data_IF_961226175906
#
_entry.id   IF_961226175906
#
_cell.length_a   1.000
_cell.length_b   1.000
_cell.length_c   1.000
_cell.angle_alpha   90.00
_cell.angle_beta   90.00
_cell.angle_gamma   90.00
#
_symmetry.space_group_name_H-M   'P 1'
#
loop_
_entity.id
_entity.type
_entity.pdbx_description
1 polymer ?
#
# COMPACT_ATOMS: atom_id res chain seq x y z
N UNK A 1 3.94 7.47 -2.12
CA UNK A 1 5.41 6.31 -2.37
C UNK A 1 6.27 7.62 -1.30
N UNK A 2 7.20 6.61 -1.08
CA UNK A 2 8.06 7.18 0.40
C UNK A 2 9.15 8.48 -0.69
N UNK A 3 9.61 9.44 0.45
CA UNK A 3 10.30 10.51 0.06
C UNK A 3 11.98 9.89 -0.43
N UNK A 4 11.95 8.24 -0.29
CA UNK A 4 13.35 8.58 0.11
C UNK A 4 13.58 7.82 -1.36
N UNK A 5 12.45 7.32 -2.20
CA UNK A 5 12.35 6.88 -3.78
C UNK A 5 12.74 8.09 -4.70
N UNK A 6 11.90 8.78 -4.14
CA UNK A 6 12.14 10.17 -5.08
C UNK A 6 13.58 10.92 -4.81
N UNK A 7 14.04 10.31 -3.49
CA UNK A 7 15.59 11.06 -3.11
C UNK A 7 16.60 10.55 -3.63
N UNK A 8 16.15 8.74 -3.90
CA UNK A 8 17.21 8.27 -4.61
C UNK A 8 17.05 7.96 -6.15
N UNK A 9 15.91 8.45 -6.55
CA UNK A 9 15.63 8.01 -7.65
C UNK A 9 16.86 9.13 -9.26
N UNK A 10 16.63 8.94 -10.59
CA UNK A 10 16.88 9.63 -12.06
C UNK A 10 16.45 10.70 -11.77
N UNK A 11 16.93 12.09 -11.81
CA UNK A 11 16.38 13.24 -12.60
C UNK A 11 15.97 13.24 -13.54
N UNK A 12 15.38 13.28 -14.74
CA UNK A 12 15.30 13.60 -16.53
C UNK A 12 15.25 14.68 -16.62
N UNK A 13 15.22 15.74 -16.13
CA UNK A 13 14.93 17.60 -16.82
C UNK A 13 13.72 17.81 -16.05
N UNK A 14 13.07 19.57 -16.83
CA UNK A 14 11.68 19.87 -17.15
C UNK A 14 11.49 20.01 -18.82
N UNK A 15 12.49 19.59 -19.75
CA UNK A 15 12.00 19.09 -20.95
C UNK A 15 12.78 18.00 -21.59
N UNK A 16 12.04 17.41 -22.08
CA UNK A 16 11.88 16.80 -23.94
C UNK A 16 11.67 15.74 -24.29
N UNK A 17 10.38 15.68 -24.87
CA UNK A 17 10.25 14.36 -25.84
C UNK A 17 11.84 14.12 -26.70
N UNK A 18 12.37 12.94 -26.54
CA UNK A 18 13.07 12.39 -27.15
C UNK A 18 12.35 11.34 -28.15
N UNK A 19 12.74 10.97 -29.71
CA UNK A 19 11.97 10.02 -30.44
C UNK A 19 13.31 9.12 -30.12
N UNK A 20 12.37 8.00 -29.92
CA UNK A 20 13.38 6.79 -30.38
C UNK A 20 13.96 6.54 -31.88
N UNK A 21 15.13 6.18 -31.86
CA UNK A 21 15.80 6.12 -32.93
C UNK A 21 17.50 6.73 -32.96
N UNK A 22 18.55 6.73 -32.81
CA UNK A 22 19.66 7.09 -33.07
C UNK A 22 20.98 6.23 -32.25
N UNK A 23 20.83 5.13 -32.99
CA UNK A 23 22.07 4.04 -32.78
C UNK A 23 23.68 5.00 -32.76
N UNK A 24 24.63 5.38 -31.73
CA UNK A 24 25.52 5.55 -31.93
C UNK A 24 26.45 5.25 -30.75
N UNK A 25 27.51 4.04 -31.11
CA UNK A 25 28.43 3.73 -30.84
C UNK A 25 29.52 4.29 -30.63
N UNK A 26 30.15 4.60 -29.50
CA UNK A 26 31.98 4.58 -29.36
C UNK A 26 32.44 6.43 -29.79
N UNK A 27 32.44 7.01 -28.50
CA UNK A 27 33.31 7.88 -28.76
C UNK A 27 34.01 8.42 -27.29
N UNK A 28 35.31 8.43 -26.62
CA UNK A 28 36.35 8.65 -25.89
C UNK A 28 35.67 10.06 -25.07
N UNK A 29 36.21 10.32 -23.59
CA UNK A 29 35.18 11.18 -22.93
C UNK A 29 36.38 12.39 -22.92
N UNK A 30 36.17 13.82 -23.67
CA UNK A 30 36.74 14.74 -23.24
C UNK A 30 36.11 15.67 -22.41
N UNK A 31 36.13 16.49 -21.25
CA UNK A 31 35.57 17.63 -20.65
C UNK A 31 35.05 18.65 -21.25
N UNK A 32 33.63 18.91 -21.38
CA UNK A 32 33.02 19.75 -21.01
C UNK A 32 32.19 19.82 -20.10
N UNK A 33 32.55 20.43 -18.88
CA UNK A 33 31.86 20.79 -17.72
C UNK A 33 30.58 21.59 -17.88
N UNK A 34 29.91 20.91 -18.61
CA UNK A 34 28.16 21.25 -18.88
C UNK A 34 28.18 21.40 -16.79
N UNK A 35 27.88 22.94 -16.70
CA UNK A 35 27.42 23.64 -15.23
C UNK A 35 26.48 22.87 -14.96
N UNK A 36 26.10 21.94 -13.89
CA UNK A 36 25.32 21.25 -13.38
C UNK A 36 23.84 22.11 -13.39
N UNK A 37 22.77 21.88 -14.30
CA UNK A 37 21.66 21.92 -14.01
C UNK A 37 20.93 22.27 -12.46
N UNK A 38 20.75 23.41 -12.02
CA UNK A 38 20.26 23.36 -10.67
C UNK A 38 19.26 22.13 -9.99
N UNK A 39 20.44 21.74 -9.53
CA UNK A 39 19.83 20.59 -8.71
C UNK A 39 18.36 20.74 -8.23
N UNK A 40 17.16 20.15 -9.03
CA UNK A 40 15.98 20.78 -9.22
C UNK A 40 15.39 19.85 -7.72
N UNK A 41 15.06 20.29 -6.66
CA UNK A 41 15.25 20.33 -5.12
C UNK A 41 14.30 19.25 -5.39
N UNK A 42 14.41 17.99 -4.88
CA UNK A 42 14.00 16.95 -5.10
C UNK A 42 12.87 17.08 -3.43
N UNK A 43 12.06 17.44 -3.88
CA UNK A 43 11.32 17.92 -2.37
C UNK A 43 9.57 16.67 -2.49
N UNK A 44 9.14 16.35 -0.69
CA UNK A 44 8.16 15.81 -0.90
C UNK A 44 7.20 16.41 -1.55
N UNK A 45 6.80 17.86 -1.59
CA UNK A 45 6.20 18.65 -1.83
C UNK A 45 5.46 18.91 -3.06
N UNK A 46 5.74 18.14 -4.11
CA UNK A 46 5.79 18.72 -5.39
C UNK A 46 5.31 17.29 -6.23
N UNK A 47 4.24 16.93 -6.64
CA UNK A 47 4.06 15.64 -7.63
C UNK A 47 4.78 15.71 -8.48
N UNK A 48 5.12 14.30 -9.20
CA UNK A 48 5.92 13.95 -10.39
C UNK A 48 5.27 13.18 -11.41
N UNK A 49 5.76 13.20 -12.90
CA UNK A 49 5.43 12.74 -14.22
C UNK A 49 6.72 11.50 -13.71
N UNK A 50 6.15 10.13 -14.04
CA UNK A 50 7.39 9.00 -13.74
C UNK A 50 7.45 8.70 -15.66
N UNK A 51 8.83 8.41 -15.56
CA UNK A 51 9.49 7.98 -17.10
C UNK A 51 8.79 6.70 -17.09
N UNK A 52 7.91 6.28 -17.88
CA UNK A 52 7.37 5.52 -18.28
C UNK A 52 8.13 4.67 -19.45
N UNK A 53 8.23 2.81 -19.73
CA UNK A 53 9.12 2.49 -21.07
C UNK A 53 8.40 3.22 -22.45
N UNK A 54 7.17 3.21 -22.10
CA UNK A 54 6.32 3.24 -23.64
C UNK A 54 5.76 4.52 -23.50
N UNK A 55 6.02 5.47 -22.70
CA UNK A 55 5.26 6.64 -23.48
C UNK A 55 4.10 7.51 -23.16
N UNK A 56 3.06 5.90 -23.31
CA UNK A 56 1.73 6.11 -24.30
C UNK A 56 0.49 6.36 -22.55
N UNK A 57 0.75 6.54 -21.29
CA UNK A 57 0.56 6.92 -19.99
C UNK A 57 1.14 7.73 -19.33
N UNK A 58 0.46 8.91 -18.50
CA UNK A 58 1.29 9.80 -17.64
C UNK A 58 1.20 9.25 -16.55
N UNK A 59 2.07 8.64 -15.87
CA UNK A 59 1.75 8.23 -14.61
C UNK A 59 2.08 8.86 -13.81
N UNK A 60 1.72 9.32 -12.14
CA UNK A 60 1.72 10.45 -11.24
C UNK A 60 1.93 9.81 -10.29
N UNK A 61 3.40 10.52 -9.34
CA UNK A 61 3.71 10.24 -8.15
C UNK A 61 3.72 11.27 -7.10
N UNK A 62 2.58 11.01 -5.96
CA UNK A 62 2.61 11.94 -4.67
C UNK A 62 3.80 11.14 -3.79
N UNK A 63 4.15 11.92 -2.84
CA UNK A 63 5.48 11.80 -2.00
C UNK A 63 4.87 12.06 -0.26
N UNK A 64 5.07 11.21 0.29
CA UNK A 64 4.84 10.65 1.51
C UNK A 64 5.81 12.19 2.52
N UNK A 65 4.93 13.13 2.68
CA UNK A 65 6.06 14.20 3.49
C UNK A 65 6.46 13.47 4.96
N UNK A 66 7.66 13.30 5.30
CA UNK A 66 8.30 12.83 6.78
C UNK A 66 8.08 13.23 7.51
N UNK A 67 8.14 14.63 7.74
CA UNK A 67 8.21 15.79 8.55
C UNK A 67 6.74 15.88 9.52
N UNK A 68 5.14 16.05 8.79
CA UNK A 68 3.70 15.83 8.66
C UNK A 68 3.19 14.61 9.18
N UNK A 69 4.10 13.59 8.80
CA UNK A 69 3.65 12.09 9.41
C UNK A 69 4.05 11.28 10.42
N UNK A 70 5.01 11.76 10.61
CA UNK A 70 6.06 11.51 12.22
C UNK A 70 4.97 12.10 12.77
N UNK A 71 4.63 13.44 13.47
CA UNK A 71 4.02 14.23 14.15
C UNK A 71 2.47 12.78 14.61
N UNK A 72 2.40 11.78 13.97
CA UNK A 72 0.80 10.65 14.23
C UNK A 72 1.52 9.89 14.36
N UNK A 73 2.39 9.40 13.59
CA UNK A 73 2.82 7.11 13.58
C UNK A 73 3.56 7.45 14.55
N UNK A 74 4.36 8.34 14.96
CA UNK A 74 5.21 8.57 16.58
C UNK A 74 5.35 7.84 17.64
N UNK A 75 5.37 6.91 18.44
CA UNK A 75 5.02 5.91 19.45
C UNK A 75 5.15 6.36 20.28
N UNK A 76 6.32 6.98 20.80
CA UNK A 76 6.61 8.26 21.63
C UNK A 76 6.11 9.66 21.56
N UNK A 77 5.74 9.99 20.66
CA UNK A 77 5.80 11.16 20.79
C UNK A 77 4.02 12.51 19.99
N UNK A 78 3.77 11.04 19.11
CA UNK A 78 2.76 11.14 18.50
C UNK A 78 1.47 11.13 19.29
N UNK A 79 0.24 11.95 19.06
CA UNK A 79 -0.59 11.95 19.32
C UNK A 79 -1.38 11.11 20.18
N UNK A 80 -1.84 9.68 19.53
CA UNK A 80 -2.46 8.68 19.64
C UNK A 80 -1.87 8.01 20.99
N UNK A 81 -0.92 8.50 21.56
CA UNK A 81 -0.20 8.36 22.98
C UNK A 81 -1.03 9.11 23.97
N UNK A 82 -1.36 9.95 23.60
CA UNK A 82 -1.79 10.73 25.01
C UNK A 82 -2.36 10.53 25.59
N UNK A 83 -2.18 10.90 27.39
CA UNK A 83 -2.39 10.31 28.06
C UNK A 83 -4.15 10.42 28.61
N UNK A 84 -4.94 11.36 27.71
CA UNK A 84 -6.31 11.44 27.89
C UNK A 84 -6.73 10.08 27.06
N UNK A 85 -6.42 9.87 26.22
CA UNK A 85 -7.11 9.27 24.93
C UNK A 85 -7.33 7.72 25.49
N UNK A 86 -7.84 6.49 24.77
CA UNK A 86 -8.62 5.21 25.38
C UNK A 86 -7.42 3.93 25.05
N UNK A 87 -6.89 3.45 25.93
CA UNK A 87 -5.96 2.48 25.98
C UNK A 87 -6.45 1.13 24.87
N UNK A 88 -6.30 0.96 24.29
CA UNK A 88 -5.91 -0.25 22.95
C UNK A 88 -6.36 -1.56 23.84
N UNK A 89 -4.68 -2.03 24.64
CA UNK A 89 -4.48 -2.69 25.53
C UNK A 89 -5.26 -3.63 26.33
N UNK A 90 -6.08 -2.30 27.19
CA UNK A 90 -6.44 -3.07 28.66
C UNK A 90 -7.78 -3.03 28.18
N UNK A 91 -8.60 -4.61 28.29
CA UNK A 91 -9.98 -4.75 27.60
C UNK A 91 -10.34 -5.63 28.91
N UNK A 92 -11.78 -5.35 29.45
CA UNK A 92 -12.44 -5.81 30.78
C UNK A 92 -12.76 -7.23 29.95
N UNK A 93 -12.56 -8.02 30.64
CA UNK A 93 -13.15 -9.48 30.33
C UNK A 93 -14.20 -9.66 31.23
N UNK A 94 -15.43 -10.14 31.36
CA UNK A 94 -16.08 -10.65 29.72
C UNK A 94 -16.22 -9.51 29.32
N UNK A 95 -16.77 -9.44 27.55
CA UNK A 95 -17.24 -8.50 26.93
C UNK A 95 -16.60 -7.42 26.02
N UNK A 96 -15.15 -7.59 26.04
CA UNK A 96 -14.21 -6.91 25.32
C UNK A 96 -14.22 -5.07 25.43
N UNK A 97 -14.36 -5.02 26.33
CA UNK A 97 -14.96 -3.25 26.77
C UNK A 97 -13.65 -2.74 26.72
N UNK A 98 -13.06 -1.25 26.25
CA UNK A 98 -11.91 -0.69 26.47
C UNK A 98 -12.59 0.09 27.39
N UNK A 99 -12.06 0.62 28.92
CA UNK A 99 -12.63 1.57 29.60
C UNK A 99 -11.88 2.45 30.63
N UNK A 100 -10.39 1.83 29.76
CA UNK A 100 -9.57 3.07 30.72
C UNK A 100 -8.46 4.14 29.41
N UNK A 101 -7.59 4.74 29.86
CA UNK A 101 -6.93 5.63 29.42
C UNK A 101 -5.77 5.28 29.05
N UNK A 102 -5.27 5.78 28.25
CA UNK A 102 -3.22 5.67 27.94
C UNK A 102 -2.79 5.91 29.39
N UNK A 103 -3.00 7.13 30.05
CA UNK A 103 -2.98 7.51 31.66
C UNK A 103 -1.11 7.64 31.63
N UNK A 104 -0.56 7.36 30.85
CA UNK A 104 1.28 7.41 30.50
C UNK A 104 2.43 6.48 29.96
N UNK A 105 2.58 6.66 29.10
CA UNK A 105 3.53 6.03 28.30
C UNK A 105 4.04 4.45 29.04
N UNK A 106 4.53 4.68 30.47
CA UNK A 106 5.34 3.41 31.23
C UNK A 106 4.40 2.84 32.06
N UNK A 107 2.96 3.45 32.27
CA UNK A 107 2.20 3.30 33.26
C UNK A 107 1.91 1.53 32.77
N UNK A 108 1.53 0.99 34.36
CA UNK A 108 1.11 -0.54 33.90
C UNK A 108 0.39 -0.48 33.37
N UNK A 109 -0.59 -1.83 33.04
CA UNK A 109 -1.75 -1.76 33.31
C UNK A 109 -2.72 -2.38 34.12
N UNK A 110 -2.12 -2.09 35.11
CA UNK A 110 -2.75 -2.37 36.18
C UNK A 110 -3.33 -1.00 36.94
N UNK A 111 -1.94 -0.28 36.45
CA UNK A 111 -2.61 1.61 37.10
C UNK A 111 -3.12 2.56 35.98
N UNK A 112 -3.53 2.25 34.87
CA UNK A 112 -4.28 2.86 34.10
C UNK A 112 -5.28 3.10 34.57
N UNK A 113 -5.60 4.47 34.51
CA UNK A 113 -7.10 5.00 35.09
C UNK A 113 -8.46 5.11 33.98
N UNK A 114 -9.38 5.11 34.87
CA UNK A 114 -10.52 5.24 34.05
C UNK A 114 -10.52 6.51 32.77
N UNK A 115 -11.55 5.99 31.34
CA UNK A 115 -11.33 6.94 30.23
C UNK A 115 -12.60 7.65 30.97
N UNK A 116 -12.08 9.32 30.52
CA UNK A 116 -12.90 10.60 30.05
C UNK A 116 -13.21 10.72 29.00
N UNK A 117 -14.22 10.92 28.24
CA UNK A 117 -14.70 10.98 27.18
C UNK A 117 -14.60 12.06 26.77
N UNK A 118 -14.77 12.93 28.08
CA UNK A 118 -14.94 14.71 27.92
C UNK A 118 -13.22 15.33 27.85
N UNK A 119 -12.44 14.80 28.50
CA UNK A 119 -11.20 15.05 28.50
C UNK A 119 -10.67 14.46 27.23
N UNK A 120 -10.46 13.40 26.89
CA UNK A 120 -10.37 12.98 25.21
C UNK A 120 -10.83 14.10 24.26
N UNK A 121 -12.05 14.20 24.17
CA UNK A 121 -12.59 15.38 23.46
C UNK A 121 -12.09 16.64 23.34
N UNK A 122 -11.79 17.28 24.92
CA UNK A 122 -10.69 18.78 24.13
C UNK A 122 -9.25 18.01 23.63
N UNK A 123 -8.78 17.11 24.50
CA UNK A 123 -7.04 17.00 23.40
C UNK A 123 -7.19 16.86 22.11
N UNK A 124 -7.97 16.00 21.40
CA UNK A 124 -8.60 15.71 19.98
C UNK A 124 -8.41 17.24 19.45
N UNK A 125 -9.39 18.10 19.79
CA UNK A 125 -10.00 19.77 19.48
C UNK A 125 -8.30 20.18 19.24
N UNK A 126 -7.38 20.21 20.68
CA UNK A 126 -6.08 21.07 20.58
C UNK A 126 -5.25 19.95 18.98
N UNK A 127 -5.24 18.82 19.27
CA UNK A 127 -4.26 18.45 18.48
C UNK A 127 -4.96 18.39 17.37
N UNK A 128 -5.78 18.39 16.60
CA UNK A 128 -6.42 18.94 15.24
C UNK A 128 -6.22 20.66 14.56
N UNK A 129 -6.24 21.24 15.79
CA UNK A 129 -5.86 22.54 15.80
C UNK A 129 -4.30 22.64 15.62
N UNK A 130 -3.34 21.96 16.23
CA UNK A 130 -1.88 22.07 16.41
C UNK A 130 -1.55 21.40 14.72
N UNK A 131 -1.96 20.56 14.95
CA UNK A 131 -1.60 19.54 13.04
C UNK A 131 -2.19 20.63 11.99
N UNK A 132 -3.56 21.42 12.03
CA UNK A 132 -3.62 22.21 10.91
C UNK A 132 -2.52 23.49 10.94
N UNK A 133 -1.90 24.04 12.44
CA UNK A 133 -1.18 24.88 12.35
C UNK A 133 0.44 23.89 11.96
N UNK A 134 0.95 23.12 11.94
CA UNK A 134 1.59 22.38 11.17
C UNK A 134 1.82 22.35 9.72
N UNK A 135 0.77 21.43 9.58
CA UNK A 135 0.27 21.71 7.57
C UNK A 135 0.05 23.26 7.32
N UNK A 136 -0.26 24.50 8.35
CA UNK A 136 0.14 25.58 7.71
C UNK A 136 1.34 26.04 7.68
N UNK A 137 2.14 25.41 8.33
CA UNK A 137 3.78 26.46 8.35
C UNK A 137 4.18 25.49 7.61
N UNK A 138 3.80 23.96 6.68
CA UNK A 138 4.48 23.33 5.59
C UNK A 138 4.12 24.37 4.84
N UNK A 139 2.66 24.38 4.63
CA UNK A 139 2.28 25.60 2.99
C UNK A 139 2.72 26.59 3.11
N UNK A 140 3.03 27.19 3.86
CA UNK A 140 3.62 28.74 3.63
C UNK A 140 5.70 28.85 3.98
N UNK A 141 6.15 27.50 4.24
CA UNK A 141 7.54 27.90 4.40
C UNK A 141 7.96 26.28 3.32
N UNK A 142 7.67 25.79 2.61
CA UNK A 142 7.85 24.92 1.94
C UNK A 142 7.48 24.77 0.32
N UNK A 143 8.49 24.71 -0.55
CA UNK A 143 8.24 25.16 -1.95
C UNK A 143 7.68 23.40 -2.46
N UNK A 144 6.71 24.07 -2.80
CA UNK A 144 5.43 22.90 -3.08
C UNK A 144 4.23 23.40 -3.39
N UNK A 145 3.23 22.57 -3.60
CA UNK A 145 2.00 22.85 -4.11
C UNK A 145 1.01 21.72 -3.14
N UNK A 146 1.56 20.62 -2.62
CA UNK A 146 0.99 19.51 -2.31
C UNK A 146 1.80 19.17 -1.06
N UNK A 147 1.18 18.46 0.25
CA UNK A 147 1.36 17.45 1.12
C UNK A 147 0.79 16.35 1.39
N UNK A 148 1.57 15.44 1.41
CA UNK A 148 0.84 14.02 1.39
C UNK A 148 1.78 13.29 2.85
N UNK A 149 0.34 13.17 3.86
CA UNK A 149 0.19 11.99 4.43
C UNK A 149 -0.49 11.01 4.59
N UNK A 150 -0.36 9.83 4.18
CA UNK A 150 -0.93 8.65 4.21
C UNK A 150 -0.78 7.95 5.57
N UNK A 151 -1.75 7.30 5.74
CA UNK A 151 -2.07 6.52 7.59
C UNK A 151 -2.72 5.30 6.92
N UNK A 152 -2.41 4.30 7.41
CA UNK A 152 -3.20 2.99 7.82
C UNK A 152 -4.48 3.45 8.14
N UNK A 153 -6.09 3.38 7.71
CA UNK A 153 -7.10 3.88 8.21
C UNK A 153 -7.93 3.54 9.15
N UNK A 154 -7.10 2.03 9.50
CA UNK A 154 -7.48 1.28 10.96
C UNK A 154 -6.93 2.02 12.18
N UNK A 155 -5.79 3.19 11.71
CA UNK A 155 -5.38 3.98 12.77
C UNK A 155 -6.78 4.67 13.45
N UNK A 156 -7.12 5.05 12.47
CA UNK A 156 -8.71 5.97 13.00
C UNK A 156 -9.75 5.35 13.60
N UNK A 157 -10.12 5.12 14.49
CA UNK A 157 -10.79 4.10 15.37
C UNK A 157 -10.67 3.45 16.25
N UNK A 158 -9.96 2.95 15.30
CA UNK A 158 -9.61 1.24 15.86
C UNK A 158 -8.21 1.35 16.35
N UNK A 159 -7.04 1.42 16.13
CA UNK A 159 -5.53 1.76 16.98
C UNK A 159 -5.73 2.86 17.83
N UNK A 160 -6.11 4.01 17.22
CA UNK A 160 -6.46 5.52 17.97
C UNK A 160 -8.15 5.92 18.04
N UNK A 161 -8.84 5.59 19.09
CA UNK A 161 -9.92 5.17 19.08
C UNK A 161 -10.59 6.95 18.65
N UNK A 162 -10.03 8.17 19.60
CA UNK A 162 -10.34 9.45 19.28
C UNK A 162 -9.96 9.67 17.79
N UNK A 163 -9.74 9.00 16.66
CA UNK A 163 -9.06 9.12 15.58
C UNK A 163 -9.95 10.07 14.44
N UNK A 164 -11.28 9.29 14.65
CA UNK A 164 -12.43 9.59 13.42
C UNK A 164 -12.42 11.40 14.15
N UNK A 165 -12.77 11.10 15.38
CA UNK A 165 -13.26 12.65 15.90
C UNK A 165 -12.31 13.39 15.44
N UNK A 166 -11.07 13.26 15.43
CA UNK A 166 -9.90 14.14 15.54
C UNK A 166 -9.44 14.47 13.89
N UNK A 167 -9.82 13.49 12.66
CA UNK A 167 -9.85 13.92 11.04
C UNK A 167 -11.36 14.86 11.14
N UNK A 168 -12.32 14.52 11.86
CA UNK A 168 -13.56 15.68 11.55
C UNK A 168 -12.89 16.77 12.32
N UNK A 169 -12.65 16.95 13.39
CA UNK A 169 -12.12 18.60 13.83
C UNK A 169 -10.66 18.84 12.93
N UNK A 170 -10.10 18.55 12.22
CA UNK A 170 -8.91 18.88 11.53
C UNK A 170 -9.21 19.11 10.21
N UNK A 171 -10.13 18.61 9.70
CA UNK A 171 -11.08 18.98 8.89
C UNK A 171 -11.59 20.66 8.51
N UNK A 172 -12.27 20.70 9.82
CA UNK A 172 -12.84 21.91 10.22
C UNK A 172 -11.86 22.84 10.90
N UNK A 173 -10.61 22.89 11.41
CA UNK A 173 -9.57 23.64 11.38
C UNK A 173 -8.87 24.16 10.33
N UNK A 174 -9.16 23.33 8.83
CA UNK A 174 -8.10 23.60 7.95
C UNK A 174 -9.22 24.83 7.00
N UNK A 175 -10.43 24.75 7.96
CA UNK A 175 -11.41 25.89 7.11
C UNK A 175 -10.75 27.21 7.33
N UNK A 176 -10.19 27.98 5.88
CA UNK A 176 -9.79 28.91 6.11
C UNK A 176 -7.71 29.02 6.32
N UNK A 177 -7.70 28.09 6.35
CA UNK A 177 -5.85 27.56 6.21
C UNK A 177 -5.52 27.74 5.05
N UNK A 178 -4.13 28.44 5.42
CA UNK A 178 -3.22 27.93 3.95
C UNK A 178 -3.60 26.58 3.59
N UNK A 179 -3.18 25.69 4.18
CA UNK A 179 -3.58 24.46 3.57
C UNK A 179 -4.92 23.99 3.23
N UNK A 180 -5.46 23.18 1.92
CA UNK A 180 -6.23 22.76 1.83
C UNK A 180 -6.50 21.34 1.58
N UNK A 181 -7.05 20.44 2.14
CA UNK A 181 -7.59 19.27 1.58
C UNK A 181 -8.14 19.35 0.37
N UNK A 182 -7.55 18.64 -0.72
CA UNK A 182 -7.81 18.56 -1.93
C UNK A 182 -7.80 17.01 -2.49
N UNK A 183 -8.62 16.14 -3.17
CA UNK A 183 -8.89 15.11 -3.90
C UNK A 183 -7.19 15.00 -4.71
N UNK A 184 -6.89 13.66 -4.38
CA UNK A 184 -5.47 13.78 -5.28
C UNK A 184 -5.31 13.72 -6.46
N UNK A 185 -6.47 13.18 -7.18
CA UNK A 185 -6.50 13.46 -8.56
C UNK A 185 -7.13 14.81 -8.86
N UNK A 186 -7.24 15.81 -8.47
CA UNK A 186 -7.60 17.10 -8.41
C UNK A 186 -6.01 18.02 -8.50
N UNK A 187 -5.29 17.46 -7.71
CA UNK A 187 -3.80 17.55 -7.32
C UNK A 187 -2.84 17.75 -8.84
N UNK A 188 -2.91 16.49 -9.08
CA UNK A 188 -2.26 15.70 -10.42
C UNK A 188 -3.11 16.65 -11.48
N UNK A 189 -3.95 16.67 -11.36
CA UNK A 189 -4.69 17.80 -12.87
C UNK A 189 -4.30 18.83 -13.56
N UNK A 190 -4.73 19.89 -11.84
CA UNK A 190 -4.32 21.19 -11.71
C UNK A 190 -2.58 21.30 -11.85
N UNK A 191 -1.91 20.45 -12.07
CA UNK A 191 -0.08 20.90 -12.11
C UNK A 191 0.25 21.15 -13.97
N UNK A 192 0.15 22.04 -14.45
CA UNK A 192 0.81 22.29 -15.78
C UNK A 192 2.45 21.79 -15.51
N UNK A 193 3.08 22.11 -14.49
CA UNK A 193 4.70 21.71 -14.93
C UNK A 193 5.30 20.84 -14.26
N UNK A 194 5.78 19.49 -14.60
CA UNK A 194 5.59 17.91 -14.08
C UNK A 194 7.19 17.74 -14.04
N UNK A 195 7.99 17.75 -13.05
CA UNK A 195 9.14 17.59 -12.64
C UNK A 195 9.46 15.53 -13.03
N UNK A 196 10.06 15.30 -13.82
CA UNK A 196 10.15 14.18 -14.68
C UNK A 196 11.16 13.18 -13.69
N UNK A 197 10.67 11.74 -13.06
CA UNK A 197 11.38 11.37 -11.98
C UNK A 197 11.45 9.90 -12.49
N UNK A 198 12.05 8.98 -12.70
CA UNK A 198 12.55 7.73 -12.79
C UNK A 198 12.80 7.07 -11.27
N UNK A 199 11.64 6.43 -10.94
CA UNK A 199 12.07 6.03 -9.11
C UNK A 199 12.82 4.78 -9.13
N UNK A 200 13.38 5.09 -7.58
CA UNK A 200 14.20 4.02 -7.46
C UNK A 200 13.15 2.90 -6.77
N UNK A 201 14.09 1.21 -6.64
CA UNK A 201 13.50 0.25 -6.00
C UNK A 201 12.99 0.38 -4.71
N UNK A 202 11.89 0.38 -3.61
CA UNK A 202 11.94 0.16 -2.10
C UNK A 202 10.42 0.23 -2.14
N UNK A 203 10.06 0.44 -0.81
CA UNK A 203 8.89 0.81 -0.85
C UNK A 203 8.51 1.54 0.67
N UNK A 204 7.38 1.72 1.14
CA UNK A 204 7.12 2.50 2.61
C UNK A 204 7.51 1.54 3.94
N UNK A 205 7.26 0.05 3.66
CA UNK A 205 7.39 -0.28 4.91
C UNK A 205 9.26 -0.22 5.82
N UNK A 206 9.54 -1.17 6.61
CA UNK A 206 10.89 -1.40 7.64
C UNK A 206 11.82 -0.71 6.27
N UNK A 207 13.07 -0.54 6.87
CA UNK A 207 13.90 0.20 6.00
C UNK A 207 14.06 0.91 4.66
N UNK A 208 12.52 0.76 4.16
CA UNK A 208 12.40 1.37 3.01
C UNK A 208 12.23 0.42 1.77
N UNK A 209 13.00 -0.39 2.01
CA UNK A 209 13.62 -1.89 1.19
C UNK A 209 12.06 -2.63 1.03
N UNK A 210 12.83 -3.99 0.57
CA UNK A 210 11.55 -5.10 0.58
C UNK A 210 11.95 -6.41 1.69
N UNK A 211 12.92 -5.73 2.76
CA UNK A 211 13.36 -6.64 3.74
C UNK A 211 11.66 -7.33 4.67
N UNK A 212 10.74 -6.51 4.34
CA UNK A 212 10.03 -7.04 5.03
C UNK A 212 8.66 -7.84 4.61
N UNK A 213 9.24 -8.11 3.23
CA UNK A 213 8.21 -9.34 2.38
C UNK A 213 9.39 -10.35 2.12
N UNK A 214 10.49 -10.18 1.82
CA UNK A 214 11.57 -10.70 0.80
C UNK A 214 12.88 -10.88 1.85
N UNK A 215 12.78 -12.18 3.07
CA UNK A 215 13.72 -12.42 3.46
C UNK A 215 13.98 -13.91 3.89
N UNK A 216 14.60 -14.28 4.34
CA UNK A 216 15.31 -16.13 4.77
C UNK A 216 14.12 -16.50 5.59
N UNK A 217 13.07 -15.86 5.63
CA UNK A 217 12.30 -16.54 6.52
C UNK A 217 10.97 -16.47 5.83
N UNK A 218 10.73 -15.36 4.62
CA UNK A 218 9.53 -15.75 3.61
C UNK A 218 10.07 -16.22 2.83
N UNK A 219 11.10 -16.61 2.42
CA UNK A 219 11.49 -17.09 1.11
C UNK A 219 10.66 -18.31 0.69
N UNK A 220 10.20 -19.42 0.88
CA UNK A 220 9.81 -20.26 1.43
C UNK A 220 8.20 -20.03 0.44
N UNK A 221 7.79 -18.69 1.17
CA UNK A 221 6.72 -18.41 0.27
C UNK A 221 6.71 -18.24 -1.46
N UNK A 222 7.87 -17.72 -1.58
CA UNK A 222 8.01 -17.08 -2.83
C UNK A 222 8.16 -18.68 -3.97
N UNK A 223 8.93 -19.80 -3.16
CA UNK A 223 8.90 -20.92 -3.71
C UNK A 223 7.98 -21.56 -4.22
N UNK A 224 6.83 -21.33 -3.29
CA UNK A 224 5.65 -21.91 -3.41
C UNK A 224 4.77 -21.14 -4.34
N UNK A 225 4.75 -19.78 -4.90
CA UNK A 225 3.94 -18.86 -5.51
C UNK A 225 4.54 -19.16 -7.25
N UNK A 226 5.65 -19.13 -7.50
CA UNK A 226 5.94 -18.55 -8.58
C UNK A 226 5.78 -20.04 -9.83
N UNK A 227 6.12 -20.69 -9.44
CA UNK A 227 5.31 -22.34 -9.97
C UNK A 227 3.78 -22.21 -10.23
N UNK A 228 3.41 -21.68 -9.04
CA UNK A 228 1.88 -21.78 -9.47
C UNK A 228 1.63 -20.41 -10.35
N UNK A 229 1.99 -19.28 -10.56
CA UNK A 229 1.57 -18.86 -11.02
C UNK A 229 2.22 -18.60 -12.49
N UNK A 230 3.18 -19.06 -12.84
CA UNK A 230 3.68 -19.31 -14.39
C UNK A 230 2.79 -20.59 -14.94
N UNK A 231 2.06 -21.81 -14.02
CA UNK A 231 1.01 -22.39 -14.53
C UNK A 231 -0.01 -21.54 -14.87
N UNK A 232 -0.54 -20.74 -14.37
CA UNK A 232 -2.07 -20.71 -14.21
C UNK A 232 -1.64 -19.48 -15.68
N UNK A 233 -0.72 -18.83 -15.93
CA UNK A 233 -0.34 -17.85 -17.15
C UNK A 233 -0.63 -18.63 -18.14
N UNK A 234 0.07 -20.10 -18.18
CA UNK A 234 0.53 -21.00 -19.29
C UNK A 234 -1.06 -21.50 -19.25
N UNK A 235 -2.06 -22.08 -18.67
CA UNK A 235 -3.25 -22.61 -18.99
C UNK A 235 -4.10 -21.38 -19.37
N UNK A 236 -4.59 -20.68 -18.71
CA UNK A 236 -5.35 -19.55 -19.21
C UNK A 236 -5.58 -19.37 -20.20
N UNK A 237 -5.36 -19.03 -21.37
CA UNK A 237 -5.35 -18.67 -22.41
C UNK A 237 -6.54 -19.57 -23.28
N UNK A 238 -5.76 -20.96 -23.02
CA UNK A 238 -6.71 -22.26 -23.51
C UNK A 238 -7.96 -22.61 -22.43
N UNK A 239 -7.88 -22.13 -20.89
CA UNK A 239 -9.12 -22.49 -20.05
C UNK A 239 -10.27 -21.20 -20.75
N UNK A 240 -9.69 -20.05 -21.46
CA UNK A 240 -10.82 -19.14 -21.37
C UNK A 240 -10.88 -19.27 -22.53
N UNK A 241 -10.89 -19.78 -23.49
CA UNK A 241 -11.20 -20.47 -24.84
C UNK A 241 -12.36 -22.11 -24.52
N UNK A 242 -12.06 -22.89 -23.72
CA UNK A 242 -12.77 -23.52 -23.49
C UNK A 242 -14.03 -23.43 -22.74
N UNK A 243 -14.85 -24.39 -22.70
CA UNK A 243 -16.23 -24.56 -22.08
C UNK A 243 -16.27 -23.54 -21.07
N UNK A 244 -17.73 -23.68 -20.59
CA UNK A 244 -17.96 -23.08 -19.28
C UNK A 244 -17.51 -23.41 -17.89
N UNK A 245 -17.47 -25.07 -17.57
CA UNK A 245 -16.30 -25.74 -16.96
C UNK A 245 -15.12 -24.68 -16.62
N UNK A 246 -14.87 -25.62 -17.83
CA UNK A 246 -13.22 -24.79 -17.39
C UNK A 246 -12.91 -23.46 -17.48
N UNK A 247 -13.80 -22.11 -17.82
CA UNK A 247 -13.50 -20.64 -17.38
C UNK A 247 -14.04 -20.56 -16.26
N UNK A 248 -15.24 -21.62 -15.74
CA UNK A 248 -15.65 -21.67 -14.09
C UNK A 248 -14.52 -22.12 -13.01
N UNK A 249 -13.71 -22.86 -13.34
CA UNK A 249 -12.47 -23.81 -12.62
C UNK A 249 -11.21 -22.53 -12.78
N UNK A 250 -11.18 -21.94 -14.07
CA UNK A 250 -9.84 -20.72 -13.97
C UNK A 250 -10.52 -19.65 -13.38
N UNK A 251 -11.54 -19.45 -13.39
CA UNK A 251 -12.16 -18.01 -11.92
C UNK A 251 -11.53 -18.52 -10.67
N UNK A 252 -12.19 -20.18 -10.86
CA UNK A 252 -11.74 -19.50 -9.26
C UNK A 252 -10.31 -19.94 -9.05
N UNK A 253 -9.42 -20.80 -9.64
CA UNK A 253 -7.98 -20.98 -9.61
C UNK A 253 -7.61 -19.21 -9.81
N UNK A 254 -7.92 -18.59 -10.27
CA UNK A 254 -7.43 -16.81 -9.94
C UNK A 254 -8.30 -16.43 -8.84
N UNK A 255 -8.87 -16.72 -8.20
CA UNK A 255 -9.38 -16.05 -7.07
C UNK A 255 -8.56 -16.73 -5.49
N UNK A 256 -8.37 -17.94 -5.92
CA UNK A 256 -7.28 -18.61 -4.82
C UNK A 256 -5.79 -18.18 -5.22
N UNK A 257 -5.05 -18.19 -6.33
CA UNK A 257 -4.19 -17.32 -6.76
C UNK A 257 -3.75 -15.92 -5.92
N UNK A 258 -5.26 -15.24 -6.19
CA UNK A 258 -4.72 -14.02 -5.75
C UNK A 258 -4.96 -13.73 -4.53
N UNK A 259 -5.95 -14.05 -3.37
CA UNK A 259 -5.96 -14.84 -2.11
C UNK A 259 -4.47 -14.99 -1.63
N UNK A 260 -3.27 -16.11 -2.30
CA UNK A 260 -1.98 -16.91 -1.77
C UNK A 260 -0.79 -15.22 -1.81
N UNK A 261 -1.11 -14.39 -3.33
CA UNK A 261 0.11 -13.30 -2.92
C UNK A 261 -0.28 -12.13 -2.70
N UNK A 262 -1.45 -12.46 -1.61
CA UNK A 262 -1.64 -11.22 -1.06
C UNK A 262 -0.28 -10.87 0.24
N UNK A 263 0.42 -9.76 0.30
CA UNK A 263 1.46 -9.71 1.14
C UNK A 263 1.70 -9.27 2.26
N UNK A 264 0.21 -9.57 2.96
CA UNK A 264 -0.32 -9.88 4.41
C UNK A 264 0.45 -10.90 4.70
N UNK A 265 0.78 -12.09 4.06
CA UNK A 265 1.32 -13.19 4.93
C UNK A 265 2.68 -13.28 4.86
N UNK A 266 3.10 -12.74 3.99
CA UNK A 266 4.84 -12.04 4.55
C UNK A 266 5.01 -11.22 5.45
N UNK A 267 4.27 -10.54 5.44
CA UNK A 267 3.93 -8.92 6.43
C UNK A 267 4.17 -9.86 8.00
N UNK A 268 2.99 -10.51 8.27
CA UNK A 268 2.00 -11.25 9.64
C UNK A 268 3.34 -12.10 9.37
N UNK A 269 4.10 -13.08 9.04
CA UNK A 269 5.17 -14.08 9.50
C UNK A 269 6.19 -13.14 9.87
N UNK A 270 6.94 -12.04 8.79
CA UNK A 270 7.90 -10.95 9.33
C UNK A 270 7.82 -10.16 11.16
N UNK A 271 6.05 -10.07 10.89
CA UNK A 271 6.14 -9.24 12.31
C UNK A 271 5.78 -10.39 13.68
N UNK A 272 6.07 -11.36 13.15
CA UNK A 272 5.72 -12.33 14.25
C UNK A 272 4.31 -12.57 15.20
N UNK A 273 3.46 -11.72 14.63
CA UNK A 273 1.77 -11.85 15.18
C UNK A 273 1.41 -12.84 15.23
N UNK A 274 1.26 -13.69 13.93
CA UNK A 274 0.74 -14.67 13.59
C UNK A 274 1.26 -15.69 12.49
N UNK A 275 2.48 -15.85 12.77
CA UNK A 275 2.91 -16.29 11.45
C UNK A 275 2.75 -17.70 11.29
N UNK A 276 2.02 -18.77 12.23
CA UNK A 276 1.15 -20.18 12.02
C UNK A 276 0.37 -19.90 10.87
N UNK A 277 -0.69 -19.00 11.29
CA UNK A 277 -1.89 -18.72 10.41
C UNK A 277 -1.63 -18.30 9.13
N UNK A 278 -0.71 -17.31 8.79
CA UNK A 278 -0.35 -16.80 7.45
C UNK A 278 -0.10 -17.82 6.78
N UNK A 279 1.40 -18.92 7.73
CA UNK A 279 2.10 -19.76 6.58
C UNK A 279 0.45 -20.78 6.33
N UNK A 280 -0.30 -21.24 6.95
CA UNK A 280 -1.74 -21.72 7.00
C UNK A 280 -2.39 -21.42 5.78
N UNK A 281 -2.52 -20.04 5.94
CA UNK A 281 -3.65 -19.71 4.92
C UNK A 281 -2.96 -19.46 3.65
N UNK A 282 -1.49 -18.95 3.22
CA UNK A 282 -0.47 -19.06 2.17
C UNK A 282 -1.02 -20.17 1.70
N UNK A 283 -0.64 -21.79 2.36
CA UNK A 283 -0.17 -22.85 1.88
C UNK A 283 -2.14 -23.46 1.53
N UNK A 284 -3.11 -23.37 1.75
CA UNK A 284 -4.51 -23.44 2.05
C UNK A 284 -4.75 -23.24 0.54
N UNK A 285 -4.59 -21.36 0.47
CA UNK A 285 -4.85 -21.13 -0.88
C UNK A 285 -4.01 -21.36 -2.22
N UNK A 286 -2.71 -21.91 -2.19
CA UNK A 286 -1.82 -22.59 -2.86
C UNK A 286 -2.34 -24.03 -3.67
N UNK A 287 -2.49 -24.78 -2.00
CA UNK A 287 -3.05 -25.66 -2.71
C UNK A 287 -4.54 -25.89 -3.59
N UNK A 288 -5.41 -25.03 -3.08
CA UNK A 288 -6.54 -24.80 -3.84
C UNK A 288 -6.31 -24.56 -5.18
N UNK A 289 -5.36 -23.73 -5.55
CA UNK A 289 -5.02 -23.19 -6.81
C UNK A 289 -4.73 -24.29 -7.77
N UNK A 290 -3.46 -24.92 -7.07
CA UNK A 290 -2.93 -25.94 -7.31
C UNK A 290 -4.00 -27.36 -8.02
N UNK A 291 -4.72 -27.72 -7.30
CA UNK A 291 -5.94 -28.53 -7.66
C UNK A 291 -6.54 -28.09 -8.55
N UNK A 292 -7.05 -26.58 -8.77
CA UNK A 292 -8.22 -26.51 -9.74
C UNK A 292 -7.10 -26.25 -11.10
N UNK A 293 -6.01 -26.07 -11.30
CA UNK A 293 -4.70 -25.64 -11.84
C UNK A 293 -4.29 -27.12 -12.62
N UNK A 294 -4.12 -27.94 -12.14
CA UNK A 294 -4.40 -29.84 -12.24
C UNK A 294 -5.43 -29.80 -13.33
N UNK A 295 -6.35 -29.64 -13.05
CA UNK A 295 -7.64 -30.19 -13.68
C UNK A 295 -8.03 -29.30 -15.27
N UNK A 296 -7.14 -28.29 -14.98
CA UNK A 296 -6.96 -27.46 -16.42
C UNK A 296 -5.82 -27.81 -17.44
N UNK A 297 -5.09 -28.84 -16.97
CA UNK A 297 -4.00 -29.49 -17.90
C UNK A 297 -4.54 -30.00 -19.08
N UNK A 298 -3.93 -30.01 -20.26
CA UNK A 298 -4.20 -30.38 -21.57
C UNK A 298 -4.46 -32.63 -21.44
N UNK A 299 -3.78 -32.87 -19.98
CA UNK A 299 -3.92 -34.90 -19.53
C UNK A 299 -5.13 -34.43 -18.70
N UNK A 300 -5.74 -34.09 -18.47
CA UNK A 300 -6.62 -34.36 -17.46
C UNK A 300 -7.86 -34.48 -18.03
N UNK A 301 -8.68 -36.07 -17.96
CA UNK A 301 -9.62 -36.42 -18.56
C UNK A 301 -11.31 -35.36 -17.93
N UNK A 302 -12.03 -35.80 -18.58
CA UNK A 302 -13.47 -34.90 -18.16
C UNK A 302 -13.88 -35.12 -16.86
N UNK A 303 -13.47 -36.39 -15.77
CA UNK A 303 -13.88 -36.58 -14.83
C UNK A 303 -12.99 -35.59 -13.85
N UNK A 304 -11.76 -35.41 -13.56
CA UNK A 304 -10.95 -34.59 -13.57
C UNK A 304 -11.64 -33.05 -13.26
N UNK A 305 -12.48 -32.37 -14.48
CA UNK A 305 -12.65 -31.63 -15.20
C UNK A 305 -13.94 -31.72 -14.11
N UNK A 306 -14.76 -32.68 -13.80
CA UNK A 306 -16.08 -32.18 -13.19
C UNK A 306 -15.81 -32.35 -12.14
N UNK A 307 -14.96 -32.85 -11.34
CA UNK A 307 -14.30 -32.41 -9.71
C UNK A 307 -13.99 -31.40 -9.52
N UNK A 308 -13.41 -30.90 -10.47
CA UNK A 308 -12.84 -29.51 -10.02
C UNK A 308 -13.88 -28.04 -10.63
N UNK A 309 -14.93 -28.56 -11.10
CA UNK A 309 -16.27 -27.85 -11.03
C UNK A 309 -16.42 -27.74 -10.01
N UNK A 310 -16.64 -29.11 -9.38
CA UNK A 310 -17.83 -29.67 -8.24
C UNK A 310 -17.07 -28.58 -6.64
N UNK A 311 -15.46 -28.87 -6.67
CA UNK A 311 -14.85 -28.00 -5.99
C UNK A 311 -14.94 -26.73 -5.70
N UNK A 312 -14.44 -26.13 -7.31
CA UNK A 312 -14.56 -24.61 -7.15
C UNK A 312 -15.69 -24.22 -6.89
N UNK A 313 -17.15 -24.76 -7.22
CA UNK A 313 -18.35 -24.03 -6.70
C UNK A 313 -18.19 -24.58 -4.69
N UNK A 314 -17.62 -25.50 -4.45
CA UNK A 314 -17.27 -25.23 -2.99
C UNK A 314 -16.72 -24.78 -2.06
N UNK A 315 -15.28 -23.92 -3.00
CA UNK A 315 -14.48 -23.06 -2.53
C UNK A 315 -15.13 -21.26 -2.95
N UNK A 316 -16.18 -21.20 -3.88
CA UNK A 316 -16.59 -20.05 -3.72
C UNK A 316 -17.47 -19.57 -2.46
N UNK A 317 -17.80 -20.65 -1.50
CA UNK A 317 -18.37 -20.73 -0.70
C UNK A 317 -17.51 -19.87 0.97
N UNK A 318 -16.36 -20.63 0.28
CA UNK A 318 -15.23 -19.15 1.41
C UNK A 318 -14.65 -18.24 0.54
N UNK A 319 -14.58 -18.39 -0.46
CA UNK A 319 -13.69 -17.50 -1.39
C UNK A 319 -14.57 -16.72 -2.72
N UNK A 320 -15.45 -16.32 -2.27
CA UNK A 320 -16.51 -15.69 -3.90
C UNK A 320 -15.78 -14.50 -3.71
N UNK A 321 -14.42 -14.07 -3.84
CA UNK A 321 -13.86 -12.18 -4.43
C UNK A 321 -13.63 -12.75 -5.90
N UNK A 322 -13.98 -11.27 -6.48
CA UNK A 322 -13.62 -10.85 -7.63
C UNK A 322 -14.63 -11.77 -8.70
N UNK A 323 -15.99 -11.48 -8.33
CA UNK A 323 -16.96 -11.56 -9.70
C UNK A 323 -16.68 -11.71 -11.22
N UNK A 324 -15.95 -10.74 -11.39
CA UNK A 324 -15.81 -10.45 -12.92
C UNK A 324 -14.20 -10.77 -13.50
N UNK A 325 -12.95 -11.91 -11.98
CA UNK A 325 -12.17 -12.18 -12.50
C UNK A 325 -11.38 -12.64 -13.56
N UNK A 326 -12.30 -13.04 -14.81
CA UNK A 326 -11.94 -13.61 -15.91
C UNK A 326 -11.96 -12.39 -17.21
N UNK A 327 -12.63 -11.05 -16.69
CA UNK A 327 -12.31 -10.15 -17.88
C UNK A 327 -11.21 -9.68 -17.18
N UNK A 328 -10.46 -9.45 -16.18
CA UNK A 328 -9.66 -8.97 -15.63
C UNK A 328 -8.67 -9.62 -16.36
N UNK A 329 -8.49 -11.16 -16.30
CA UNK A 329 -7.45 -12.60 -17.12
C UNK A 329 -7.44 -12.32 -18.68
N UNK A 330 -8.18 -11.91 -19.04
CA UNK A 330 -8.76 -11.28 -20.53
C UNK A 330 -8.03 -9.91 -21.16
N UNK A 331 -8.21 -9.27 -20.35
CA UNK A 331 -7.38 -7.90 -20.29
C UNK A 331 -5.60 -7.93 -20.29
N UNK A 332 -5.51 -8.56 -19.37
CA UNK A 332 -4.05 -8.64 -18.61
C UNK A 332 -3.22 -9.90 -20.56
N UNK A 333 -4.05 -10.18 -21.06
CA UNK A 333 -3.69 -11.44 -22.20
C UNK A 333 -3.32 -10.72 -23.46
N UNK A 334 -4.04 -9.55 -23.20
CA UNK A 334 -4.56 -8.72 -24.67
C UNK A 334 -3.38 -8.04 -24.58
#
# INVERSE_FOLDING_TARGET
MDAHLVKAGGYLGQYHDVPLGGERFGADPTTHEAEPAPRARRSPYFPYRLAGPNGDRALHALVRDPHTSLQIWSKFQGYPGDVAYLEFHKIRWPGGLKLWRVTGANADLGDKQPYDPEAARRRVREHATHFAGVLSTAALTQDGTVIVAPFDTELFGHWWFEGVDFVADLFRALQGAPARPAPAGAVVAAQERRPVVRLAEGSWGNHGDFSMWLSPETAWTWHRLWPLEHTFWRLAPAALAGGEDRRAVLAQAARSMLLAQASDWQFIISTGAAGDYAGHRLLLHCADAEQLLQALEPTADADALAAAVREAERLRVRDDVFPNVLDAVRQALA
#
